data_IF_233407764624
#
_entry.id   IF_233407764624
#
_cell.length_a   1.000
_cell.length_b   1.000
_cell.length_c   1.000
_cell.angle_alpha   90.00
_cell.angle_beta   90.00
_cell.angle_gamma   90.00
#
_symmetry.space_group_name_H-M   'P 1'
#
loop_
_entity.id
_entity.type
_entity.pdbx_description
1 polymer ?
#
# COMPACT_ATOMS: atom_id res chain seq x y z
N UNK A 1 7.58 -10.46 -10.35
CA UNK A 1 8.79 -10.31 -11.80
C UNK A 1 8.45 -8.54 -11.51
N UNK A 2 9.74 -7.82 -11.03
CA UNK A 2 9.67 -6.04 -11.10
C UNK A 2 9.61 -5.76 -12.31
N UNK A 3 8.91 -4.47 -12.83
CA UNK A 3 8.97 -4.04 -13.66
C UNK A 3 8.76 -2.22 -12.99
N UNK A 4 8.52 -1.31 -13.95
CA UNK A 4 8.30 -0.17 -13.71
C UNK A 4 9.25 0.66 -12.63
N UNK A 5 10.27 0.57 -13.12
CA UNK A 5 11.53 0.95 -12.42
C UNK A 5 11.58 0.83 -10.82
N UNK A 6 11.48 -0.38 -10.68
CA UNK A 6 11.32 -1.14 -9.35
C UNK A 6 9.66 -0.74 -8.83
N UNK A 7 9.07 0.09 -9.43
CA UNK A 7 7.76 0.40 -8.71
C UNK A 7 6.41 -0.80 -8.83
N UNK A 8 6.36 -1.36 -10.03
CA UNK A 8 5.44 -2.81 -9.68
C UNK A 8 6.26 -4.06 -9.54
N UNK A 9 5.20 -4.75 -8.79
CA UNK A 9 5.26 -6.53 -8.21
C UNK A 9 4.38 -6.91 -8.82
N UNK A 10 5.05 -8.14 -9.99
CA UNK A 10 3.78 -8.78 -10.34
C UNK A 10 4.23 -10.37 -10.11
N UNK A 11 3.27 -11.16 -8.72
CA UNK A 11 3.77 -11.95 -7.77
C UNK A 11 2.38 -12.89 -8.23
N UNK A 12 2.91 -14.18 -8.61
CA UNK A 12 2.37 -15.51 -8.41
C UNK A 12 2.10 -16.20 -7.17
N UNK A 13 0.46 -16.29 -6.91
CA UNK A 13 0.49 -17.07 -5.55
C UNK A 13 -0.23 -18.26 -6.03
N UNK A 14 0.44 -19.46 -5.27
CA UNK A 14 -0.34 -20.62 -5.35
C UNK A 14 -0.57 -21.13 -3.66
N UNK A 15 -1.46 -21.52 -3.88
CA UNK A 15 -2.48 -21.78 -2.26
C UNK A 15 -2.54 -23.28 -1.92
N UNK A 16 -2.10 -23.82 -1.34
CA UNK A 16 -1.90 -25.67 -1.58
C UNK A 16 -3.06 -25.66 -0.36
N UNK A 17 -3.62 -26.51 -0.61
CA UNK A 17 -5.30 -26.69 0.37
C UNK A 17 -5.54 -28.10 0.28
N UNK A 18 -4.96 -29.08 1.12
CA UNK A 18 -4.97 -30.78 0.78
C UNK A 18 -4.34 -30.85 -0.42
N UNK A 19 -5.73 -31.25 -1.08
CA UNK A 19 -5.55 -31.71 -2.49
C UNK A 19 -6.05 -30.59 -3.74
N UNK A 20 -5.89 -29.69 -3.55
CA UNK A 20 -6.24 -28.35 -4.09
C UNK A 20 -5.50 -27.64 -3.65
N UNK A 21 -5.23 -26.73 -5.34
CA UNK A 21 -4.17 -25.86 -6.05
C UNK A 21 -4.77 -24.53 -6.45
N UNK A 22 -5.01 -23.73 -5.73
CA UNK A 22 -5.35 -22.67 -6.24
C UNK A 22 -4.35 -21.54 -6.34
N UNK A 23 -4.36 -20.83 -7.97
CA UNK A 23 -3.49 -19.88 -8.23
C UNK A 23 -3.91 -18.72 -9.16
N UNK A 24 -3.29 -17.46 -8.04
CA UNK A 24 -3.59 -16.40 -7.75
C UNK A 24 -2.48 -15.36 -8.35
N UNK A 25 -2.86 -14.49 -9.40
CA UNK A 25 -1.54 -13.43 -9.88
C UNK A 25 -2.03 -12.02 -9.64
N UNK A 26 -0.95 -11.24 -8.50
CA UNK A 26 -1.46 -10.10 -8.24
C UNK A 26 -0.74 -9.02 -8.77
N UNK A 27 -1.02 -8.42 -8.57
CA UNK A 27 -0.03 -7.32 -9.32
C UNK A 27 -0.12 -5.93 -8.04
N UNK A 28 1.50 -5.76 -7.44
CA UNK A 28 1.43 -4.79 -6.50
C UNK A 28 2.62 -3.71 -6.90
N UNK A 29 1.66 -2.40 -5.90
CA UNK A 29 2.78 -1.60 -5.77
C UNK A 29 2.63 -1.00 -4.31
N UNK A 30 3.44 -0.95 -3.78
CA UNK A 30 4.32 -0.66 -2.36
C UNK A 30 4.53 0.88 -2.34
N UNK A 31 3.84 1.54 -1.23
CA UNK A 31 4.46 2.90 -1.27
C UNK A 31 4.70 3.17 0.21
N UNK A 32 5.67 3.58 0.60
CA UNK A 32 5.67 4.66 1.87
C UNK A 32 4.67 5.60 2.37
N UNK A 33 4.40 5.92 3.39
CA UNK A 33 4.01 7.31 3.96
C UNK A 33 4.35 8.63 3.47
N UNK A 34 5.48 8.48 3.61
CA UNK A 34 6.17 9.53 2.89
C UNK A 34 5.71 9.54 1.22
N UNK A 35 6.28 8.46 0.18
CA UNK A 35 5.76 8.68 -1.10
C UNK A 35 4.39 8.99 -0.95
N UNK A 36 3.77 8.13 -0.48
CA UNK A 36 2.21 8.65 -1.05
C UNK A 36 1.72 9.98 -0.43
N UNK A 37 2.09 10.21 0.39
CA UNK A 37 2.29 11.49 0.97
C UNK A 37 2.20 12.80 -0.43
N UNK A 38 3.52 12.39 -0.94
CA UNK A 38 4.23 13.52 -2.16
C UNK A 38 3.15 13.50 -2.91
N UNK A 39 2.99 11.95 -3.26
CA UNK A 39 1.74 11.61 -4.39
C UNK A 39 0.55 12.79 -4.27
N UNK A 40 -0.08 12.29 -2.44
CA UNK A 40 -0.91 13.51 -2.53
C UNK A 40 -1.39 15.17 -3.14
N UNK A 41 -0.04 15.48 -2.33
CA UNK A 41 0.19 16.60 -2.58
C UNK A 41 1.11 17.27 -3.94
N UNK A 42 1.34 16.17 -4.76
CA UNK A 42 1.43 16.23 -6.44
C UNK A 42 -0.38 16.76 -7.37
N UNK A 43 -1.08 16.01 -6.60
CA UNK A 43 -2.58 15.96 -6.89
C UNK A 43 -3.17 17.57 -6.62
N UNK A 44 -2.41 18.18 -5.86
CA UNK A 44 -2.82 19.56 -5.23
C UNK A 44 -3.76 19.20 -3.70
N UNK A 45 -3.31 18.04 -3.15
CA UNK A 45 -4.27 17.86 -1.50
C UNK A 45 -3.07 18.78 -0.75
N UNK A 46 -3.76 19.67 0.31
CA UNK A 46 -3.31 19.86 1.30
C UNK A 46 -2.91 19.57 2.85
N UNK A 47 -2.49 19.74 3.93
CA UNK A 47 -2.80 19.62 5.15
C UNK A 47 -2.69 17.63 5.13
N UNK A 48 -1.58 17.06 4.35
CA UNK A 48 -1.54 15.33 4.47
C UNK A 48 -1.16 15.13 5.67
N UNK A 49 -2.49 14.27 6.28
CA UNK A 49 -1.66 13.95 7.40
C UNK A 49 -1.49 11.94 7.70
N UNK A 50 -0.83 11.33 8.26
CA UNK A 50 -0.60 9.89 8.29
C UNK A 50 -1.21 9.51 9.83
N UNK A 51 -1.77 8.56 9.44
CA UNK A 51 -2.08 7.58 10.75
C UNK A 51 -2.11 5.71 10.43
N UNK A 52 -1.80 5.02 11.18
CA UNK A 52 -1.93 3.60 11.43
C UNK A 52 -3.11 2.68 11.16
N UNK A 53 -4.27 3.61 11.57
CA UNK A 53 -5.16 3.15 11.72
C UNK A 53 -6.51 3.85 11.12
N UNK A 54 -8.19 3.04 10.92
CA UNK A 54 -9.21 4.37 10.34
C UNK A 54 -9.72 4.59 11.73
N UNK A 55 -9.62 5.13 12.75
CA UNK A 55 -9.51 5.18 14.36
C UNK A 55 -8.85 6.80 14.60
N UNK A 56 -7.37 6.85 13.62
CA UNK A 56 -6.76 8.11 13.89
C UNK A 56 -5.61 7.47 14.59
N UNK A 57 -5.23 6.49 14.70
CA UNK A 57 -3.99 5.67 15.65
C UNK A 57 -2.48 6.68 15.10
N UNK A 58 -1.57 6.64 15.74
CA UNK A 58 -0.55 6.91 15.18
C UNK A 58 -0.04 6.04 14.17
N UNK A 59 0.68 6.29 13.10
CA UNK A 59 1.41 5.29 12.29
C UNK A 59 3.39 5.30 12.72
N UNK A 60 2.57 4.33 13.38
CA UNK A 60 4.14 3.57 13.76
C UNK A 60 4.32 1.90 13.49
N UNK A 61 5.68 1.01 14.26
CA UNK A 61 6.17 0.30 13.29
C UNK A 61 5.22 -0.85 14.14
N UNK A 62 3.84 -0.52 14.88
CA UNK A 62 2.81 -1.48 14.74
C UNK A 62 1.56 -1.38 14.20
N UNK A 63 1.71 -0.53 13.31
CA UNK A 63 0.13 -0.45 12.95
C UNK A 63 0.21 -0.98 11.39
N UNK A 64 -1.17 -1.36 11.84
CA UNK A 64 -1.42 -2.72 10.69
C UNK A 64 -2.24 -2.23 9.43
N UNK A 65 -2.26 -0.83 9.18
CA UNK A 65 -2.56 0.13 7.85
C UNK A 65 -1.84 1.56 7.78
N UNK A 66 -1.77 1.35 6.55
CA UNK A 66 -1.41 3.25 6.21
C UNK A 66 -2.64 3.67 6.12
N UNK A 67 -2.87 4.98 6.46
CA UNK A 67 -3.65 5.89 6.18
C UNK A 67 -3.10 7.04 6.26
N UNK A 68 -4.25 7.85 4.84
CA UNK A 68 -2.93 8.99 4.13
C UNK A 68 -4.76 10.14 4.27
N UNK A 69 -4.62 11.05 4.86
CA UNK A 69 -5.99 12.10 4.87
C UNK A 69 -4.73 13.55 4.12
N UNK A 70 -5.85 13.86 3.14
CA UNK A 70 -5.51 14.84 2.59
C UNK A 70 -6.98 15.77 2.21
N UNK A 71 -6.52 17.38 2.37
CA UNK A 71 -8.14 18.46 2.11
C UNK A 71 -7.45 19.04 0.38
N UNK A 72 -8.52 18.92 -0.28
CA UNK A 72 -8.48 19.66 -1.36
C UNK A 72 -8.62 21.07 -1.25
#
# INVERSE_FOLDING_TARGET
RLSQNWGWIESRWIVIKGKQFMEHTISLRIYSAAELSSLLRECGFRDTQVYGGLDGSAYDTSAKRLVVVGLK
#
